data_IF_950352720162
#
_entry.id   IF_950352720162
#
_cell.length_a   1.000
_cell.length_b   1.000
_cell.length_c   1.000
_cell.angle_alpha   90.00
_cell.angle_beta   90.00
_cell.angle_gamma   90.00
#
_symmetry.space_group_name_H-M   'P 1'
#
loop_
_entity.id
_entity.type
_entity.pdbx_description
1 polymer ?
#
# COMPACT_ATOMS: atom_id res chain seq x y z
N UNK A 1 -3.01 -69.41 -52.07
CA UNK A 1 -1.64 -68.66 -51.82
C UNK A 1 -1.66 -67.13 -51.63
N UNK A 2 -3.08 -66.79 -51.24
CA UNK A 2 -3.04 -65.22 -50.82
C UNK A 2 -3.11 -64.84 -49.38
N UNK A 3 -3.78 -65.68 -48.53
CA UNK A 3 -3.38 -65.81 -47.16
C UNK A 3 -2.40 -65.12 -46.63
N UNK A 4 -1.00 -65.24 -46.82
CA UNK A 4 0.13 -65.30 -46.12
C UNK A 4 0.72 -64.05 -46.42
N UNK A 5 0.26 -63.19 -47.29
CA UNK A 5 0.36 -61.63 -47.56
C UNK A 5 0.22 -60.84 -47.00
N UNK A 6 -1.55 -61.02 -46.51
CA UNK A 6 -2.04 -59.91 -45.71
C UNK A 6 -1.82 -60.23 -43.95
N UNK A 7 -1.34 -61.32 -43.83
CA UNK A 7 -0.24 -61.67 -42.25
C UNK A 7 0.88 -60.76 -42.13
N UNK A 8 1.75 -60.65 -43.31
CA UNK A 8 2.77 -59.89 -43.24
C UNK A 8 2.66 -58.37 -43.44
N UNK A 9 1.88 -57.85 -43.84
CA UNK A 9 1.24 -56.56 -43.63
C UNK A 9 0.52 -55.88 -42.23
N UNK A 10 0.21 -56.65 -41.78
CA UNK A 10 -0.66 -56.44 -40.03
C UNK A 10 0.55 -56.46 -38.87
N UNK A 11 1.55 -57.27 -39.53
CA UNK A 11 2.88 -57.40 -38.47
C UNK A 11 4.22 -56.65 -38.74
N UNK A 12 3.95 -55.62 -39.13
CA UNK A 12 5.03 -54.77 -39.59
C UNK A 12 4.51 -53.15 -38.58
N UNK A 13 4.56 -54.01 -37.34
CA UNK A 13 4.61 -53.04 -36.07
C UNK A 13 5.87 -52.25 -36.39
N UNK A 14 6.75 -51.10 -36.60
CA UNK A 14 7.36 -50.50 -36.04
C UNK A 14 7.66 -50.13 -34.59
N UNK A 15 7.75 -51.47 -34.30
CA UNK A 15 7.89 -51.66 -32.31
C UNK A 15 9.76 -50.68 -32.71
N UNK A 16 9.65 -49.68 -33.21
CA UNK A 16 10.77 -48.68 -32.37
C UNK A 16 10.22 -48.32 -30.72
N UNK A 17 10.59 -48.95 -29.98
CA UNK A 17 10.47 -49.32 -28.56
C UNK A 17 11.60 -47.93 -27.83
N UNK A 18 10.98 -46.89 -27.30
CA UNK A 18 11.18 -45.74 -26.75
C UNK A 18 12.38 -46.74 -26.23
N UNK A 19 13.39 -45.21 -26.79
CA UNK A 19 14.94 -46.12 -26.41
C UNK A 19 14.81 -45.56 -24.89
N UNK A 20 15.66 -45.74 -23.78
CA UNK A 20 15.88 -45.44 -22.71
C UNK A 20 16.66 -44.00 -22.84
N UNK A 21 17.44 -43.89 -23.49
CA UNK A 21 17.98 -43.01 -24.46
C UNK A 21 17.22 -41.38 -24.47
N UNK A 22 16.16 -42.02 -25.59
CA UNK A 22 15.13 -41.07 -25.67
C UNK A 22 14.44 -40.85 -24.33
N UNK A 23 13.51 -41.63 -23.53
CA UNK A 23 13.22 -41.32 -22.76
C UNK A 23 13.73 -40.35 -21.29
N UNK A 24 15.07 -40.61 -21.60
CA UNK A 24 16.08 -39.73 -20.57
C UNK A 24 16.48 -38.14 -21.50
N UNK A 25 16.33 -37.82 -22.58
CA UNK A 25 16.39 -36.78 -23.33
C UNK A 25 14.93 -35.97 -22.76
N UNK A 26 13.63 -36.89 -23.50
CA UNK A 26 12.54 -35.89 -22.92
C UNK A 26 12.60 -35.91 -21.98
N UNK A 27 12.82 -36.33 -20.59
CA UNK A 27 12.88 -35.47 -18.94
C UNK A 27 13.62 -34.58 -18.80
N UNK A 28 15.07 -34.65 -19.71
CA UNK A 28 15.81 -33.66 -19.75
C UNK A 28 15.42 -32.06 -20.31
N UNK A 29 14.06 -32.28 -21.53
CA UNK A 29 14.14 -31.20 -22.43
C UNK A 29 12.84 -30.58 -21.15
N UNK A 30 11.69 -31.91 -20.59
CA UNK A 30 10.84 -31.11 -19.72
C UNK A 30 11.22 -30.29 -18.53
N UNK A 31 12.65 -30.88 -17.84
CA UNK A 31 13.36 -30.11 -16.68
C UNK A 31 13.75 -28.51 -17.28
N UNK A 32 14.07 -29.31 -18.12
CA UNK A 32 14.33 -27.56 -18.26
C UNK A 32 13.17 -26.39 -18.98
N UNK A 33 12.31 -26.95 -19.67
CA UNK A 33 10.98 -26.45 -19.67
C UNK A 33 10.44 -25.61 -18.23
N UNK A 34 10.51 -26.51 -17.33
CA UNK A 34 9.67 -26.62 -16.08
C UNK A 34 10.85 -25.24 -15.34
N UNK A 35 11.99 -25.32 -15.47
CA UNK A 35 12.90 -24.87 -14.36
C UNK A 35 12.90 -23.29 -15.30
N UNK A 36 11.99 -22.95 -17.17
CA UNK A 36 12.31 -21.85 -17.51
C UNK A 36 10.91 -20.93 -16.84
N UNK A 37 9.55 -21.84 -16.73
CA UNK A 37 8.81 -21.04 -16.44
C UNK A 37 8.37 -21.09 -15.11
N UNK A 38 9.21 -21.50 -14.05
CA UNK A 38 9.25 -20.93 -12.42
C UNK A 38 9.35 -20.08 -11.76
N UNK A 39 10.29 -19.18 -12.31
CA UNK A 39 10.70 -17.77 -12.12
C UNK A 39 9.49 -16.58 -12.06
N UNK A 40 8.74 -17.25 -13.39
CA UNK A 40 7.39 -16.39 -13.68
C UNK A 40 6.88 -16.38 -12.54
N UNK A 41 6.60 -17.61 -11.80
CA UNK A 41 5.29 -17.81 -11.37
C UNK A 41 5.53 -17.49 -9.75
N UNK A 42 6.76 -17.74 -9.37
CA UNK A 42 7.24 -16.90 -8.15
C UNK A 42 6.84 -15.44 -8.23
N UNK A 43 7.49 -14.72 -9.39
CA UNK A 43 7.52 -13.25 -9.37
C UNK A 43 5.71 -13.13 -9.03
N UNK A 44 5.00 -13.57 -9.87
CA UNK A 44 3.53 -13.46 -10.05
C UNK A 44 2.80 -13.44 -8.79
N UNK A 45 3.19 -14.46 -7.96
CA UNK A 45 2.90 -14.66 -6.91
C UNK A 45 2.76 -13.92 -5.79
N UNK A 46 4.59 -13.32 -5.55
CA UNK A 46 4.90 -12.16 -4.59
C UNK A 46 4.54 -10.79 -5.11
N UNK A 47 3.67 -10.12 -6.64
CA UNK A 47 3.45 -9.08 -6.99
C UNK A 47 2.04 -9.24 -6.23
N UNK A 48 1.36 -10.13 -6.28
CA UNK A 48 0.46 -10.76 -6.00
C UNK A 48 -0.47 -9.85 -4.72
N UNK A 49 0.87 -11.18 -3.56
CA UNK A 49 0.63 -10.75 -1.94
C UNK A 49 1.41 -9.08 -1.52
N UNK A 50 2.04 -8.68 -2.41
CA UNK A 50 2.45 -7.21 -1.85
C UNK A 50 0.80 -6.58 -2.87
N UNK A 51 0.60 -6.52 -3.69
CA UNK A 51 -0.98 -5.71 -4.13
C UNK A 51 -1.54 -6.00 -3.15
N UNK A 52 -2.15 -6.96 -2.58
CA UNK A 52 -3.21 -7.00 -1.59
C UNK A 52 -2.77 -6.40 0.09
N UNK A 53 -1.65 -6.35 0.55
CA UNK A 53 -0.97 -6.01 1.26
C UNK A 53 -1.36 -4.29 1.55
N UNK A 54 -0.85 -3.82 0.10
CA UNK A 54 -1.25 -2.41 0.01
C UNK A 54 -2.96 -2.41 -0.11
N UNK A 55 -3.45 -2.78 -0.69
CA UNK A 55 -5.39 -2.75 -0.84
C UNK A 55 -5.73 -2.95 0.25
N UNK A 56 -5.26 -3.89 1.54
CA UNK A 56 -5.47 -3.84 2.89
C UNK A 56 -5.18 -2.41 3.31
N UNK A 57 -4.55 -1.89 3.12
CA UNK A 57 -3.56 -0.76 3.91
C UNK A 57 -4.79 0.49 3.00
N UNK A 58 -4.91 0.59 1.91
CA UNK A 58 -5.67 1.58 1.90
C UNK A 58 -7.59 1.13 2.11
N UNK A 59 -7.36 0.27 2.69
CA UNK A 59 -8.71 0.04 3.54
C UNK A 59 -9.00 0.31 4.60
N UNK A 60 -7.67 -0.16 5.35
CA UNK A 60 -7.07 0.48 6.67
C UNK A 60 -7.52 2.30 6.82
N UNK A 61 -6.75 2.64 5.38
CA UNK A 61 -6.74 4.35 5.26
C UNK A 61 -8.51 4.69 5.25
N UNK A 62 -9.00 4.23 5.01
CA UNK A 62 -10.41 4.48 4.28
C UNK A 62 -11.57 4.46 5.56
N UNK A 63 -11.24 3.51 6.18
CA UNK A 63 -11.80 2.73 7.34
C UNK A 63 -11.59 3.67 8.92
N UNK A 64 -10.64 4.29 8.30
CA UNK A 64 -9.90 4.97 9.55
C UNK A 64 -10.10 6.62 9.24
N UNK A 65 -10.48 6.93 8.00
CA UNK A 65 -11.18 8.38 7.01
C UNK A 65 -12.41 8.73 7.75
N UNK A 66 -13.53 7.55 7.50
CA UNK A 66 -14.91 7.11 7.33
C UNK A 66 -14.92 7.52 9.11
N UNK A 67 -14.66 6.89 10.13
CA UNK A 67 -14.75 6.63 11.88
C UNK A 67 -14.50 7.93 12.32
N UNK A 68 -13.37 9.06 11.73
CA UNK A 68 -12.93 9.94 12.15
C UNK A 68 -14.03 10.93 11.63
N UNK A 69 -14.51 10.96 10.41
CA UNK A 69 -15.72 12.02 10.04
C UNK A 69 -16.74 11.91 10.55
N UNK A 70 -17.52 10.15 10.84
CA UNK A 70 -18.04 10.26 11.48
C UNK A 70 -18.46 10.66 13.26
N UNK A 71 -16.97 11.00 13.93
CA UNK A 71 -16.78 11.01 15.03
C UNK A 71 -16.56 9.58 15.74
N UNK A 72 -16.58 8.80 15.26
CA UNK A 72 -16.61 7.38 16.10
C UNK A 72 -15.31 7.06 16.54
N UNK A 73 -14.27 7.87 15.56
CA UNK A 73 -12.93 7.49 16.35
C UNK A 73 -12.48 8.91 16.89
N UNK A 74 -11.72 9.09 17.77
CA UNK A 74 -11.04 10.25 18.10
C UNK A 74 -9.71 10.82 17.21
N UNK A 75 -10.14 12.14 16.78
CA UNK A 75 -9.34 13.01 16.24
C UNK A 75 -7.65 13.20 16.71
N UNK A 76 -6.87 12.75 15.89
CA UNK A 76 -5.52 13.16 15.64
C UNK A 76 -5.15 13.92 16.77
N UNK A 77 -4.80 14.44 18.01
CA UNK A 77 -3.73 15.09 18.95
C UNK A 77 -2.68 15.86 18.42
N UNK A 78 -2.24 15.31 17.16
CA UNK A 78 -1.03 15.98 17.05
C UNK A 78 -1.74 16.93 15.56
N UNK A 79 -1.50 18.64 15.71
CA UNK A 79 -1.97 19.19 14.93
C UNK A 79 -0.59 20.00 14.46
N UNK A 80 -0.27 19.79 13.21
CA UNK A 80 0.74 20.46 12.30
C UNK A 80 0.06 21.65 11.92
N UNK A 81 0.54 22.82 12.77
CA UNK A 81 -0.01 24.40 11.93
C UNK A 81 0.79 24.70 10.50
N UNK A 82 0.33 24.20 9.67
CA UNK A 82 0.92 24.33 8.25
C UNK A 82 1.08 25.60 7.72
N UNK A 83 0.22 26.34 8.28
CA UNK A 83 0.09 27.30 6.72
C UNK A 83 -0.46 28.85 8.03
N UNK A 84 0.06 29.73 7.22
CA UNK A 84 0.02 30.96 7.42
C UNK A 84 -0.74 31.63 6.40
N UNK A 85 -2.46 32.19 7.00
CA UNK A 85 -3.04 32.80 6.05
C UNK A 85 -2.29 33.95 5.17
N UNK A 86 -2.61 33.50 4.10
CA UNK A 86 -2.24 34.60 2.85
C UNK A 86 -3.26 35.35 2.31
N UNK A 87 -2.85 36.36 1.61
CA UNK A 87 -4.10 36.88 0.86
C UNK A 87 -3.54 36.74 -0.62
N UNK A 88 -2.46 35.72 -0.72
CA UNK A 88 -2.22 35.69 -2.28
C UNK A 88 -1.91 33.79 -2.15
N UNK A 89 -2.27 32.94 -2.46
CA UNK A 89 -1.47 31.64 -2.37
C UNK A 89 -1.43 31.07 -3.77
N UNK A 90 -0.34 30.87 -5.01
CA UNK A 90 -0.42 30.08 -5.98
C UNK A 90 -0.03 28.37 -5.42
N UNK A 91 -1.06 27.62 -6.23
CA UNK A 91 -0.85 26.32 -5.91
C UNK A 91 0.29 25.76 -6.47
N UNK A 92 1.48 26.27 -6.19
CA UNK A 92 2.47 25.79 -7.04
C UNK A 92 3.85 25.91 -6.53
N UNK A 93 4.71 24.76 -6.23
CA UNK A 93 6.11 24.57 -6.02
C UNK A 93 6.46 24.43 -4.54
N UNK A 94 6.02 24.04 -3.69
CA UNK A 94 6.09 23.67 -1.88
C UNK A 94 5.61 22.29 -1.80
N UNK A 95 6.74 21.30 -2.07
CA UNK A 95 6.06 20.05 -1.34
C UNK A 95 6.01 20.12 0.13
N UNK A 96 5.81 20.95 0.89
CA UNK A 96 5.55 21.28 2.02
C UNK A 96 3.84 21.35 2.28
N UNK A 97 3.25 22.04 1.11
CA UNK A 97 1.68 21.97 1.10
C UNK A 97 0.70 20.38 1.38
N UNK A 98 1.57 19.62 0.34
CA UNK A 98 1.75 18.10 1.03
C UNK A 98 2.16 17.58 2.31
N UNK A 99 1.99 18.43 3.34
CA UNK A 99 1.59 17.75 4.65
C UNK A 99 1.87 16.36 5.36
N UNK A 100 1.69 15.06 4.30
CA UNK A 100 2.59 13.83 4.99
C UNK A 100 4.02 14.12 5.10
N UNK A 101 4.71 15.02 4.03
CA UNK A 101 6.00 15.39 3.90
C UNK A 101 6.54 16.02 5.31
N UNK A 102 6.20 16.95 5.94
CA UNK A 102 6.56 18.18 7.08
C UNK A 102 6.21 17.24 8.83
N UNK A 103 5.76 15.71 8.58
CA UNK A 103 5.29 15.06 9.81
C UNK A 103 6.84 14.52 9.90
N UNK A 104 6.88 14.39 11.25
CA UNK A 104 8.09 13.41 11.79
C UNK A 104 7.92 11.77 11.80
N UNK A 105 8.47 11.34 11.48
CA UNK A 105 8.14 9.84 11.30
C UNK A 105 7.96 9.22 12.88
N UNK A 106 7.27 8.22 12.79
CA UNK A 106 7.45 8.36 14.14
C UNK A 106 8.54 6.71 14.79
N UNK A 107 8.79 7.39 16.46
CA UNK A 107 10.07 6.48 16.70
C UNK A 107 9.14 5.36 17.60
N UNK A 108 8.04 5.70 17.76
CA UNK A 108 7.35 4.32 18.47
C UNK A 108 5.70 4.19 18.25
N UNK A 109 5.06 2.97 18.95
CA UNK A 109 3.54 3.16 18.74
C UNK A 109 2.68 3.94 19.40
N UNK A 110 3.22 4.28 20.52
CA UNK A 110 2.47 5.28 21.56
C UNK A 110 1.18 6.13 21.07
N UNK A 111 1.69 6.82 20.14
CA UNK A 111 0.66 7.32 19.24
C UNK A 111 0.14 7.34 17.95
N UNK A 112 -0.28 5.86 17.69
CA UNK A 112 -0.58 5.24 16.66
C UNK A 112 -1.58 4.54 16.45
N UNK A 113 -2.77 4.96 15.98
CA UNK A 113 -3.66 4.26 16.29
C UNK A 113 -3.57 2.74 15.68
N UNK A 114 -4.32 1.59 15.82
CA UNK A 114 -4.12 0.21 15.21
C UNK A 114 -5.25 -0.39 14.44
N UNK A 115 -4.58 -0.75 13.32
CA UNK A 115 -5.70 -1.75 12.58
C UNK A 115 -5.36 -3.05 12.51
N UNK A 116 -6.80 -3.92 13.13
CA UNK A 116 -6.27 -5.02 13.73
C UNK A 116 -7.26 -6.20 12.27
N UNK A 117 -6.79 -7.65 12.23
CA UNK A 117 -7.38 -8.13 11.73
C UNK A 117 -9.07 -8.57 11.27
N UNK A 118 -9.60 -8.48 12.56
CA UNK A 118 -10.98 -8.24 12.98
C UNK A 118 -11.81 -6.75 11.92
N UNK A 119 -10.67 -6.44 11.44
CA UNK A 119 -11.46 -4.95 10.81
C UNK A 119 -11.47 -3.67 12.22
N UNK A 120 -11.38 -3.69 13.52
CA UNK A 120 -11.27 -2.81 14.01
C UNK A 120 -10.20 -1.80 14.32
N UNK A 121 -10.83 -0.61 14.32
CA UNK A 121 -9.46 0.36 14.75
C UNK A 121 -9.41 0.74 16.56
N UNK A 122 -8.05 0.63 16.80
CA UNK A 122 -7.88 0.92 18.32
C UNK A 122 -7.28 2.02 18.46
N UNK A 123 -7.45 2.78 19.74
CA UNK A 123 -6.89 4.18 19.89
C UNK A 123 -5.39 3.77 20.10
N UNK A 124 -4.71 5.11 19.87
CA UNK A 124 -3.36 5.24 20.45
C UNK A 124 -2.71 4.57 21.21
N UNK A 125 -1.40 3.83 21.21
CA UNK A 125 -0.55 3.00 22.10
C UNK A 125 -0.92 1.77 22.10
N UNK A 126 -1.50 1.40 21.31
CA UNK A 126 -2.29 0.09 21.23
C UNK A 126 -0.90 -1.27 19.82
N UNK A 127 -1.23 -2.12 20.46
CA UNK A 127 -0.39 -3.30 20.04
C UNK A 127 -1.41 -4.03 18.90
N UNK A 128 -0.44 -3.89 17.65
CA UNK A 128 -1.44 -4.09 16.12
C UNK A 128 -0.64 -5.07 15.30
N UNK A 129 -2.24 -6.31 14.91
CA UNK A 129 -1.49 -7.44 14.70
C UNK A 129 -1.82 -7.02 12.61
N UNK A 130 -2.03 -6.19 12.74
CA UNK A 130 -2.31 -5.77 10.88
C UNK A 130 -1.09 -4.21 11.05
N UNK A 131 -1.59 -3.61 10.92
CA UNK A 131 -1.14 -2.01 10.73
C UNK A 131 -1.38 -1.64 11.60
N UNK A 132 -0.30 -0.18 11.41
CA UNK A 132 0.01 0.88 12.01
C UNK A 132 -0.12 2.30 11.55
N UNK A 133 -1.49 3.40 11.93
CA UNK A 133 -1.95 4.33 11.54
C UNK A 133 -1.06 5.76 12.24
N UNK A 134 -0.29 6.20 11.71
CA UNK A 134 0.30 7.76 11.87
C UNK A 134 -1.01 8.43 11.43
N UNK A 135 -1.89 9.30 12.13
CA UNK A 135 -2.54 10.57 11.75
C UNK A 135 -2.33 11.82 12.48
N UNK A 136 -2.05 12.75 11.19
CA UNK A 136 -1.85 14.23 11.39
C UNK A 136 -2.95 14.82 11.19
N UNK A 137 -3.24 15.80 12.01
CA UNK A 137 -3.77 17.03 11.80
C UNK A 137 -3.24 18.11 11.29
N UNK A 138 -3.54 18.69 10.40
CA UNK A 138 -3.12 19.97 9.64
C UNK A 138 -3.87 21.22 8.95
N UNK A 139 -3.91 22.12 10.09
CA UNK A 139 -4.88 23.32 10.03
C UNK A 139 -3.78 24.43 9.67
N UNK A 140 -4.78 25.26 9.61
CA UNK A 140 -4.29 26.77 9.19
C UNK A 140 -4.10 27.70 10.68
N UNK A 141 -2.90 28.45 10.45
CA UNK A 141 -3.05 28.71 11.85
C UNK A 141 -3.88 30.13 12.21
N UNK A 142 -4.28 30.55 13.43
CA UNK A 142 -5.94 31.07 13.70
C UNK A 142 -7.11 30.37 13.28
N UNK A 143 -7.15 29.35 12.51
CA UNK A 143 -8.66 28.83 11.99
C UNK A 143 -8.84 27.82 13.16
N UNK A 144 -10.00 27.26 13.21
CA UNK A 144 -10.17 26.56 14.41
C UNK A 144 -11.21 25.60 13.20
N UNK A 145 -11.29 24.21 13.59
CA UNK A 145 -11.36 23.03 12.54
C UNK A 145 -13.20 22.75 13.18
N UNK A 146 -13.52 23.24 14.51
CA UNK A 146 -14.89 22.86 15.38
C UNK A 146 -15.67 24.16 14.36
N UNK A 147 -15.52 25.04 14.04
CA UNK A 147 -16.10 26.61 13.68
C UNK A 147 -16.57 26.16 11.71
N UNK A 148 -16.71 24.92 11.64
CA UNK A 148 -17.32 24.90 9.89
C UNK A 148 -16.11 24.81 9.19
N UNK A 149 -14.55 24.96 9.43
CA UNK A 149 -13.51 25.24 8.63
C UNK A 149 -13.10 23.79 8.36
N UNK A 150 -13.58 23.06 9.18
CA UNK A 150 -12.64 21.71 8.99
C UNK A 150 -10.93 21.86 8.98
N UNK A 151 -10.37 20.60 8.27
CA UNK A 151 -8.93 20.18 8.58
C UNK A 151 -8.17 19.31 7.08
N UNK A 152 -6.85 19.24 6.72
CA UNK A 152 -6.31 17.83 6.46
C UNK A 152 -5.86 17.29 7.24
N UNK A 153 -6.47 15.78 6.88
CA UNK A 153 -5.57 15.11 7.69
C UNK A 153 -5.07 14.23 6.88
N UNK A 154 -3.11 14.33 7.06
CA UNK A 154 -2.53 13.39 6.90
C UNK A 154 -2.47 12.14 7.45
N UNK A 155 -1.87 11.04 6.28
CA UNK A 155 -2.38 9.18 7.20
C UNK A 155 -1.02 8.60 6.67
N UNK A 156 -0.30 8.15 7.29
CA UNK A 156 1.05 7.03 6.80
C UNK A 156 -0.05 5.55 7.23
N UNK A 157 0.45 4.70 6.85
CA UNK A 157 0.23 2.93 7.32
C UNK A 157 1.33 2.57 7.21
N UNK A 158 1.62 1.87 8.10
CA UNK A 158 2.96 1.46 8.47
C UNK A 158 2.34 -0.59 8.87
N UNK A 159 3.31 -1.17 8.10
CA UNK A 159 2.85 -2.88 8.94
C UNK A 159 3.26 -3.19 10.08
N UNK A 160 2.42 -3.78 10.87
CA UNK A 160 2.49 -4.71 12.35
C UNK A 160 4.20 -5.03 12.77
N UNK A 161 5.00 -5.02 11.53
CA UNK A 161 6.74 -5.79 11.40
C UNK A 161 7.32 -4.36 11.24
N UNK A 162 6.98 -3.08 11.27
CA UNK A 162 7.44 -1.80 11.10
C UNK A 162 8.79 -1.76 12.09
N UNK A 163 9.65 -1.28 11.57
CA UNK A 163 11.27 -1.15 11.94
C UNK A 163 11.52 0.47 12.77
N UNK A 164 10.33 0.71 13.57
CA UNK A 164 10.45 2.35 14.80
C UNK A 164 11.64 2.37 14.94
N UNK A 165 12.10 3.84 14.85
CA UNK A 165 13.22 4.22 15.23
C UNK A 165 14.37 4.38 13.83
N UNK A 166 14.10 3.63 12.21
CA UNK A 166 14.74 3.51 11.36
C UNK A 166 13.71 4.41 10.52
N UNK A 167 12.44 4.29 10.84
CA UNK A 167 11.38 4.53 9.53
C UNK A 167 11.86 5.42 8.76
N UNK A 168 11.81 5.94 6.97
CA UNK A 168 11.59 6.70 6.71
C UNK A 168 10.28 7.05 5.54
N UNK A 169 10.48 8.16 5.56
CA UNK A 169 9.00 9.35 4.60
C UNK A 169 9.08 9.67 3.12
N UNK A 170 8.46 9.68 2.66
CA UNK A 170 9.16 9.87 0.61
C UNK A 170 9.15 11.21 0.70
N UNK A 171 9.35 12.15 1.63
CA UNK A 171 10.52 13.45 1.58
C UNK A 171 11.45 13.07 2.25
N UNK A 172 12.02 11.92 2.71
CA UNK A 172 13.74 12.10 2.94
C UNK A 172 14.13 11.66 1.73
N UNK A 173 15.43 11.92 1.52
CA UNK A 173 16.42 11.47 0.55
C UNK A 173 16.48 10.55 -0.46
N UNK A 174 16.12 9.32 0.74
CA UNK A 174 15.66 7.67 0.20
C UNK A 174 14.29 7.29 0.38
N UNK A 175 13.57 8.14 0.60
CA UNK A 175 12.08 7.98 0.83
C UNK A 175 11.62 7.26 -0.56
N UNK A 176 10.42 6.33 0.26
CA UNK A 176 9.49 5.58 -0.63
C UNK A 176 8.64 5.51 -0.08
N UNK A 177 7.12 4.85 -0.84
CA UNK A 177 6.25 4.21 -0.20
C UNK A 177 6.19 2.88 -0.96
N UNK A 178 6.23 1.92 -0.29
CA UNK A 178 6.44 0.79 -0.64
C UNK A 178 5.72 0.19 -1.86
N UNK A 179 6.65 -0.01 -2.80
CA UNK A 179 6.16 -1.11 -4.28
C UNK A 179 5.18 -1.43 -3.72
N UNK A 180 4.55 -2.05 -4.90
CA UNK A 180 3.15 -3.57 -5.38
C UNK A 180 4.44 -3.95 -6.10
N UNK A 181 5.54 -4.02 -6.39
CA UNK A 181 6.67 -5.10 -7.19
C UNK A 181 7.73 -4.66 -6.55
N UNK A 182 7.79 -5.67 -5.80
CA UNK A 182 9.18 -6.17 -4.84
C UNK A 182 9.76 -7.27 -5.14
N UNK A 183 11.01 -7.46 -5.20
CA UNK A 183 11.87 -8.92 -5.29
C UNK A 183 12.14 -9.95 -3.85
N UNK A 184 10.79 -9.48 -2.85
CA UNK A 184 10.63 -9.95 -1.91
C UNK A 184 9.72 -9.37 -1.10
N UNK A 185 9.85 -9.25 0.19
CA UNK A 185 8.65 -8.64 1.35
C UNK A 185 8.44 -7.38 1.44
N UNK A 186 9.44 -7.37 0.79
CA UNK A 186 9.41 -4.89 0.92
C UNK A 186 10.03 -4.87 1.98
N UNK A 187 9.78 -3.37 2.34
CA UNK A 187 10.41 -2.82 2.92
C UNK A 187 10.03 -2.44 4.23
N UNK A 188 10.40 -2.63 5.27
CA UNK A 188 9.84 -2.49 6.68
C UNK A 188 10.02 -1.06 7.29
N UNK A 189 10.75 0.01 6.81
CA UNK A 189 11.42 1.32 7.00
C UNK A 189 10.45 2.33 6.22
N UNK A 190 9.69 1.90 5.12
CA UNK A 190 9.04 2.22 4.56
C UNK A 190 7.46 2.42 4.64
N UNK A 191 6.18 3.73 4.91
CA UNK A 191 5.19 3.02 4.44
C UNK A 191 4.88 2.19 3.54
N UNK A 192 3.43 1.85 3.83
CA UNK A 192 2.98 1.07 2.72
C UNK A 192 2.02 1.61 1.63
N UNK A 193 1.15 2.82 2.65
CA UNK A 193 0.39 4.16 2.18
C UNK A 193 1.01 5.39 2.55
N UNK A 194 0.66 6.54 1.93
CA UNK A 194 0.93 7.94 2.81
C UNK A 194 -0.47 8.65 1.56
N UNK A 195 -1.04 9.13 2.16
CA UNK A 195 -2.29 9.92 1.81
C UNK A 195 -2.49 11.25 2.75
N UNK A 196 -3.53 12.37 1.80
CA UNK A 196 -3.73 13.40 2.68
C UNK A 196 -5.13 13.08 2.08
N UNK A 197 -6.09 13.74 2.65
CA UNK A 197 -7.90 13.81 2.79
C UNK A 197 -8.27 15.18 3.60
N UNK A 198 -8.94 15.48 2.85
CA UNK A 198 -9.84 16.88 3.97
C UNK A 198 -11.30 16.52 4.58
N UNK A 199 -10.69 16.63 6.02
CA UNK A 199 -12.01 16.82 6.54
C UNK A 199 -12.87 18.07 6.90
N UNK A 200 -13.93 17.72 6.10
CA UNK A 200 -15.33 18.84 6.48
C UNK A 200 -15.79 18.87 7.90
N UNK A 201 -15.85 19.86 8.48
CA UNK A 201 -17.23 20.18 9.47
C UNK A 201 -18.09 20.58 8.71
N UNK A 202 -19.36 20.46 9.46
CA UNK A 202 -20.96 21.14 8.59
C UNK A 202 -20.76 21.29 7.22
N UNK A 203 -21.73 22.07 6.28
CA UNK A 203 -21.78 22.40 5.11
C UNK A 203 -20.59 22.52 4.50
N UNK A 204 -20.35 21.88 3.21
CA UNK A 204 -19.42 22.49 2.68
C UNK A 204 -19.32 23.80 1.68
N UNK A 205 -18.93 25.03 2.22
CA UNK A 205 -18.95 25.67 1.26
C UNK A 205 -17.49 25.95 0.82
N UNK A 206 -17.26 27.17 -0.47
CA UNK A 206 -16.75 27.45 -1.14
C UNK A 206 -15.37 28.69 -0.21
N UNK A 207 -16.13 29.37 0.74
CA UNK A 207 -15.23 30.11 1.41
C UNK A 207 -14.64 29.48 2.64
N UNK A 208 -15.39 27.96 2.84
CA UNK A 208 -14.74 26.97 4.26
C UNK A 208 -13.86 26.22 3.33
N UNK A 209 -13.50 26.41 1.68
CA UNK A 209 -12.65 25.58 1.71
C UNK A 209 -11.18 26.44 1.35
N UNK A 210 -11.61 28.00 1.04
CA UNK A 210 -10.66 28.59 0.83
C UNK A 210 -9.73 29.19 2.31
N UNK A 211 -10.36 29.30 3.26
CA UNK A 211 -9.70 29.25 4.60
C UNK A 211 -8.87 28.35 4.95
N UNK A 212 -9.57 26.83 4.40
CA UNK A 212 -8.18 25.75 4.58
C UNK A 212 -7.18 25.61 3.28
N UNK A 213 -7.21 26.28 2.78
CA UNK A 213 -6.37 26.30 1.61
C UNK A 213 -5.54 27.64 1.68
N UNK A 214 -5.34 28.34 2.90
CA UNK A 214 -5.05 29.64 4.00
C UNK A 214 -5.17 30.79 3.03
N UNK A 215 -6.69 30.75 2.08
CA UNK A 215 -6.45 31.98 0.55
C UNK A 215 -7.17 31.35 -0.26
N UNK A 216 -8.12 32.12 -1.02
CA UNK A 216 -8.39 32.02 -2.66
C UNK A 216 -8.40 33.56 -3.25
N UNK A 217 -8.17 33.19 -4.27
CA UNK A 217 -8.15 34.67 -5.44
C UNK A 217 -9.58 33.95 -6.29
#
# INVERSE_FOLDING_TARGET
>A
MKLQQLRKILTQSDESGFTIIESLVALLVAAILLASVSPVLVISTATRVQARRVELAAQAAKTFIDGVRTKTITEPTEALTALSVSTTRTVSSSTSDYLVSSAAVPTDTTKLYCFNKDGSIAAPGCTSNLFYIQAVKLQVSGSDPDKGQGYRLGIRIYRSDAQFGSLIKTSDSNGSVQTAFTGGVGNRRTPLLEMTTEITRGLPSYSALCDRLGGCK
#
